data_IF_215529781760
#
_entry.id   IF_215529781760
#
_cell.length_a   1.000
_cell.length_b   1.000
_cell.length_c   1.000
_cell.angle_alpha   90.00
_cell.angle_beta   90.00
_cell.angle_gamma   90.00
#
_symmetry.space_group_name_H-M   'P 1'
#
loop_
_entity.id
_entity.type
_entity.pdbx_description
1 polymer ?
#
# COMPACT_ATOMS: atom_id res chain seq x y z
N UNK A 1 46.51 -48.77 -29.24
CA UNK A 1 45.65 -47.30 -28.59
C UNK A 1 44.54 -47.35 -27.60
N UNK A 2 44.65 -47.22 -26.35
CA UNK A 2 43.43 -47.39 -25.98
C UNK A 2 43.20 -46.28 -25.56
N UNK A 3 41.69 -45.81 -25.80
CA UNK A 3 41.11 -44.68 -25.85
C UNK A 3 40.09 -44.82 -24.77
N UNK A 4 40.45 -43.70 -23.66
CA UNK A 4 39.65 -43.58 -22.70
C UNK A 4 38.59 -42.82 -22.53
N UNK A 5 37.47 -43.46 -22.30
CA UNK A 5 36.30 -42.39 -22.18
C UNK A 5 36.51 -42.07 -20.53
N UNK A 6 36.16 -40.27 -21.44
CA UNK A 6 35.86 -39.52 -20.37
C UNK A 6 34.06 -39.69 -19.63
N UNK A 7 33.70 -39.79 -18.71
CA UNK A 7 32.45 -39.64 -18.02
C UNK A 7 32.53 -38.29 -17.46
N UNK A 8 31.48 -37.80 -18.29
CA UNK A 8 31.11 -36.26 -17.83
C UNK A 8 30.15 -36.43 -17.11
N UNK A 9 30.26 -36.11 -15.57
CA UNK A 9 29.13 -36.00 -14.36
C UNK A 9 28.44 -34.67 -14.80
N UNK A 10 27.46 -34.67 -15.05
CA UNK A 10 26.26 -32.96 -15.64
C UNK A 10 26.14 -32.87 -14.00
N UNK A 11 26.60 -31.61 -13.65
CA UNK A 11 26.06 -31.39 -12.24
C UNK A 11 24.64 -30.19 -12.70
N UNK A 12 23.27 -31.16 -12.49
CA UNK A 12 22.15 -30.33 -12.77
C UNK A 12 21.82 -29.57 -11.05
N UNK A 13 22.22 -28.15 -11.31
CA UNK A 13 22.28 -27.63 -10.18
C UNK A 13 20.74 -27.46 -10.21
N UNK A 14 20.52 -27.62 -8.87
CA UNK A 14 18.25 -27.13 -8.31
C UNK A 14 18.24 -25.97 -8.20
N UNK A 15 17.64 -25.41 -9.70
CA UNK A 15 17.30 -24.18 -9.66
C UNK A 15 16.51 -23.45 -8.57
N UNK A 16 16.71 -22.78 -7.51
CA UNK A 16 15.36 -22.33 -6.59
C UNK A 16 14.79 -22.07 -6.74
N UNK A 17 13.26 -22.29 -7.07
CA UNK A 17 11.76 -21.03 -7.70
C UNK A 17 12.19 -20.19 -6.45
N UNK A 18 12.33 -18.94 -7.08
CA UNK A 18 11.66 -18.04 -5.92
C UNK A 18 10.63 -17.71 -5.89
N UNK A 19 9.77 -18.38 -5.07
CA UNK A 19 8.62 -17.47 -4.68
C UNK A 19 8.16 -16.52 -5.15
N UNK A 20 7.34 -15.86 -6.04
CA UNK A 20 7.00 -14.22 -6.58
C UNK A 20 6.54 -13.86 -4.97
N UNK A 21 7.48 -12.74 -5.03
CA UNK A 21 7.33 -11.74 -3.72
C UNK A 21 6.06 -10.58 -4.09
N UNK A 22 4.80 -10.61 -3.32
CA UNK A 22 3.58 -10.15 -3.68
C UNK A 22 4.05 -8.64 -3.89
N UNK A 23 3.50 -8.25 -4.72
CA UNK A 23 3.78 -6.72 -5.45
C UNK A 23 2.66 -5.68 -4.26
N UNK A 24 3.48 -4.64 -3.76
CA UNK A 24 2.34 -3.71 -3.41
C UNK A 24 1.42 -3.20 -4.18
N UNK A 25 1.14 -3.57 -5.58
CA UNK A 25 -0.12 -2.84 -6.71
C UNK A 25 -1.08 -4.20 -6.57
N UNK A 26 -0.41 -5.36 -6.36
CA UNK A 26 -1.22 -6.26 -5.98
C UNK A 26 -2.52 -5.89 -5.04
N UNK A 27 -1.74 -6.11 -3.64
CA UNK A 27 -2.49 -6.03 -2.37
C UNK A 27 -2.92 -4.38 -2.60
N UNK A 28 -2.79 -3.86 -3.06
CA UNK A 28 -3.72 -2.05 -3.27
C UNK A 28 -4.38 -2.06 -4.47
N UNK A 29 -4.44 -3.43 -4.93
CA UNK A 29 -5.40 -3.20 -6.25
C UNK A 29 -7.12 -2.44 -6.01
N UNK A 30 -7.16 -1.56 -7.60
CA UNK A 30 -8.45 -0.91 -6.89
C UNK A 30 -7.67 0.24 -6.36
N UNK A 31 -6.79 0.90 -5.58
CA UNK A 31 -7.09 2.21 -5.60
C UNK A 31 -5.41 3.08 -6.50
N UNK A 32 -4.78 2.19 -7.06
CA UNK A 32 -3.89 2.78 -7.72
C UNK A 32 -3.82 3.39 -8.54
N UNK A 33 -3.41 4.67 -9.18
CA UNK A 33 -3.47 5.09 -10.50
C UNK A 33 -4.72 6.40 -10.19
N UNK A 34 -5.29 6.29 -8.85
CA UNK A 34 -6.30 7.18 -8.78
C UNK A 34 -6.60 8.04 -7.27
N UNK A 35 -6.94 9.19 -7.64
CA UNK A 35 -7.42 10.21 -6.14
C UNK A 35 -8.82 9.90 -5.43
N UNK A 36 -8.60 10.08 -4.37
CA UNK A 36 -9.66 9.74 -3.61
C UNK A 36 -10.14 10.46 -2.50
N UNK A 37 -11.32 11.15 -2.27
CA UNK A 37 -11.54 12.36 -1.02
C UNK A 37 -12.82 11.58 -0.46
N UNK A 38 -12.56 11.98 0.79
CA UNK A 38 -13.65 12.26 2.10
C UNK A 38 -13.71 13.32 2.39
N UNK A 39 -15.15 13.83 2.46
CA UNK A 39 -15.63 14.89 2.96
C UNK A 39 -15.98 14.85 4.65
N UNK A 40 -15.01 15.83 5.76
CA UNK A 40 -15.30 16.12 6.99
C UNK A 40 -15.65 16.94 7.34
N UNK A 41 -16.64 16.93 8.82
CA UNK A 41 -17.39 17.83 9.03
C UNK A 41 -17.01 19.49 9.34
N UNK A 42 -15.40 19.20 10.02
CA UNK A 42 -14.56 19.92 10.33
C UNK A 42 -13.25 20.50 9.41
N UNK A 43 -12.89 19.37 8.73
CA UNK A 43 -12.08 19.58 8.22
C UNK A 43 -12.44 19.55 6.49
N UNK A 44 -12.72 20.01 5.12
CA UNK A 44 -13.87 20.12 4.52
C UNK A 44 -12.66 19.13 3.24
N UNK A 45 -11.59 18.92 3.24
CA UNK A 45 -11.14 17.49 2.18
C UNK A 45 -10.36 17.05 2.80
N UNK A 46 -10.71 15.51 3.05
CA UNK A 46 -9.41 14.52 2.98
C UNK A 46 -8.99 14.07 1.34
N UNK A 47 -7.89 13.97 1.40
CA UNK A 47 -7.50 13.56 -0.16
C UNK A 47 -6.02 12.34 0.15
N UNK A 48 -6.57 11.51 -1.18
CA UNK A 48 -5.49 10.68 -1.25
C UNK A 48 -5.46 10.44 -2.41
N UNK A 49 -3.95 10.40 -3.27
CA UNK A 49 -3.87 9.95 -4.03
C UNK A 49 -2.97 9.07 -4.50
N UNK A 50 -2.79 7.80 -4.84
CA UNK A 50 -2.36 7.00 -5.09
C UNK A 50 -1.14 6.80 -6.35
N UNK A 51 -0.51 6.13 -6.55
CA UNK A 51 0.76 6.36 -7.72
C UNK A 51 1.47 5.19 -7.68
N UNK A 52 1.51 4.25 -8.75
CA UNK A 52 2.26 2.97 -8.39
C UNK A 52 3.29 3.34 -9.35
N UNK A 53 4.84 2.51 -8.94
CA UNK A 53 5.80 2.86 -9.55
C UNK A 53 6.44 1.23 -9.52
N UNK A 54 7.64 1.69 -10.17
CA UNK A 54 8.49 0.56 -9.90
C UNK A 54 8.10 -0.86 -10.24
N UNK A 55 7.37 -1.19 -11.44
CA UNK A 55 6.46 -2.48 -12.39
C UNK A 55 5.84 -3.39 -11.32
N UNK A 56 4.62 -2.44 -10.42
CA UNK A 56 3.92 -2.58 -9.26
C UNK A 56 5.02 -2.84 -7.64
N UNK A 57 5.77 -2.98 -7.88
CA UNK A 57 6.65 -3.53 -6.50
C UNK A 57 6.48 -1.82 -5.31
N UNK A 58 5.70 -0.55 -5.53
CA UNK A 58 6.23 0.25 -5.08
C UNK A 58 4.73 0.79 -5.50
N UNK A 59 4.06 1.26 -4.39
CA UNK A 59 2.89 1.90 -4.37
C UNK A 59 3.30 3.50 -3.56
N UNK A 60 2.96 4.55 -3.73
CA UNK A 60 2.98 5.74 -3.29
C UNK A 60 1.59 6.69 -3.28
N UNK A 61 1.01 7.32 -1.65
CA UNK A 61 -0.04 7.50 -1.67
C UNK A 61 0.06 9.30 -0.85
N UNK A 62 -0.16 10.12 -1.59
CA UNK A 62 -0.08 11.24 -1.20
C UNK A 62 -0.97 11.42 -0.36
N UNK A 63 -1.18 12.49 0.87
CA UNK A 63 -2.20 12.40 1.63
C UNK A 63 -2.41 13.89 2.05
N UNK A 64 -3.38 14.84 1.46
CA UNK A 64 -3.47 16.09 1.35
C UNK A 64 -4.85 16.46 2.50
N UNK A 65 -4.54 17.09 3.50
CA UNK A 65 -5.86 17.39 4.41
C UNK A 65 -6.14 18.99 4.59
N UNK A 66 -7.18 19.72 4.09
CA UNK A 66 -7.54 21.25 3.81
C UNK A 66 -8.59 21.57 4.42
N UNK A 67 -8.80 22.77 4.74
CA UNK A 67 -9.45 23.50 5.46
C UNK A 67 -10.63 23.91 4.87
N UNK A 68 -12.00 24.50 4.97
CA UNK A 68 -12.91 25.67 4.29
C UNK A 68 -12.50 26.14 3.40
N UNK A 69 -11.29 26.98 3.59
CA UNK A 69 -10.47 27.77 3.11
C UNK A 69 -9.69 27.36 1.79
N UNK A 70 -9.43 26.31 2.19
CA UNK A 70 -8.44 26.13 1.22
C UNK A 70 -6.90 25.49 1.96
N UNK A 71 -6.58 26.42 3.02
CA UNK A 71 -5.94 25.91 3.66
C UNK A 71 -4.97 24.44 4.21
N UNK A 72 -4.08 24.73 3.99
CA UNK A 72 -3.35 23.15 4.53
C UNK A 72 -3.58 22.81 5.91
N UNK A 73 -3.81 22.06 6.34
CA UNK A 73 -4.38 21.90 8.01
C UNK A 73 -3.29 20.54 8.30
N UNK A 74 -2.66 19.33 7.40
CA UNK A 74 -1.12 18.98 7.06
C UNK A 74 -1.20 17.57 5.90
N UNK A 75 -0.17 17.67 5.66
CA UNK A 75 -0.12 16.69 4.41
C UNK A 75 0.80 14.99 5.28
N UNK A 76 1.03 14.60 4.18
CA UNK A 76 1.77 13.89 4.44
C UNK A 76 2.04 12.25 2.94
N UNK A 77 2.99 11.32 3.15
CA UNK A 77 3.48 10.43 1.88
C UNK A 77 3.09 9.24 2.43
N UNK A 78 2.51 8.28 1.66
CA UNK A 78 2.45 6.96 3.05
C UNK A 78 3.23 5.71 1.37
N UNK A 79 4.14 5.12 1.66
CA UNK A 79 5.37 4.68 0.84
C UNK A 79 4.93 2.77 1.19
N UNK A 80 4.18 2.47 0.41
CA UNK A 80 3.83 0.76 0.48
C UNK A 80 5.11 -0.40 -0.68
N UNK A 81 5.41 -1.21 0.05
CA UNK A 81 6.26 -1.82 -0.23
C UNK A 81 6.30 -3.41 0.29
N UNK A 82 7.35 -4.45 -0.46
CA UNK A 82 7.30 -5.56 0.39
C UNK A 82 8.36 -5.50 1.20
N UNK A 83 8.09 -5.97 2.23
CA UNK A 83 9.53 -5.81 3.48
C UNK A 83 9.87 -7.55 3.17
N UNK A 84 11.16 -7.94 3.24
CA UNK A 84 11.41 -9.56 2.73
C UNK A 84 11.03 -10.15 4.74
N UNK A 85 11.38 -9.70 5.34
CA UNK A 85 11.72 -10.03 6.89
C UNK A 85 10.52 -10.26 7.78
N UNK A 86 8.96 -9.56 7.31
CA UNK A 86 8.06 -9.28 7.37
C UNK A 86 7.22 -10.43 6.60
N UNK A 87 7.48 -10.46 5.15
CA UNK A 87 7.26 -11.85 4.43
C UNK A 87 5.71 -10.46 3.10
N UNK A 88 5.78 -9.71 4.09
CA UNK A 88 4.20 -8.72 4.16
C UNK A 88 4.96 -7.22 3.25
N UNK A 89 3.39 -6.56 3.04
CA UNK A 89 3.81 -4.94 2.57
C UNK A 89 3.84 -4.40 3.42
N UNK A 90 4.91 -3.94 3.67
CA UNK A 90 5.00 -2.30 5.10
C UNK A 90 4.55 -1.41 4.25
N UNK A 91 3.93 -0.46 5.18
CA UNK A 91 3.39 1.15 4.99
C UNK A 91 4.40 1.90 6.09
N UNK A 92 4.84 3.22 5.10
CA UNK A 92 6.29 4.10 5.80
C UNK A 92 5.10 5.19 5.77
N UNK A 93 4.49 5.89 6.80
CA UNK A 93 3.59 7.44 6.27
C UNK A 93 4.69 8.09 7.40
N UNK A 94 5.32 9.04 6.60
CA UNK A 94 5.52 10.18 6.44
C UNK A 94 4.45 11.63 7.00
N UNK A 95 4.73 12.19 8.26
CA UNK A 95 3.64 13.31 7.90
C UNK A 95 4.39 14.63 7.69
N UNK A 96 3.95 15.86 7.46
CA UNK A 96 4.49 17.39 7.50
C UNK A 96 4.51 17.80 8.35
N UNK A 97 4.34 17.19 10.19
CA UNK A 97 5.24 17.73 10.92
C UNK A 97 6.20 16.54 11.51
N UNK A 98 6.93 16.35 10.21
CA UNK A 98 7.92 14.90 10.94
C UNK A 98 7.85 13.84 11.44
N UNK A 99 6.44 13.43 11.80
CA UNK A 99 6.27 12.07 12.23
C UNK A 99 6.08 11.32 11.35
N UNK A 100 6.70 9.57 11.96
CA UNK A 100 6.12 8.71 11.41
C UNK A 100 5.76 7.30 11.55
N UNK A 101 4.74 6.90 11.32
CA UNK A 101 3.84 5.96 10.86
C UNK A 101 4.31 4.65 10.52
N UNK A 102 4.60 3.63 10.74
CA UNK A 102 4.58 2.57 10.37
C UNK A 102 3.57 1.36 10.52
N UNK A 103 3.61 0.42 9.70
CA UNK A 103 2.70 -1.12 9.83
C UNK A 103 2.79 -1.65 8.89
N UNK A 104 1.88 -2.47 8.82
CA UNK A 104 2.17 -3.41 7.64
C UNK A 104 0.14 -3.44 7.16
N UNK A 105 0.60 -3.76 5.36
CA UNK A 105 -1.24 -3.98 5.13
C UNK A 105 -1.30 -5.66 4.47
N UNK A 106 -2.55 -6.17 4.16
CA UNK A 106 -2.49 -7.43 3.73
C UNK A 106 -4.18 -7.00 3.18
N UNK A 107 -3.83 -8.12 2.19
CA UNK A 107 -5.27 -8.28 1.13
C UNK A 107 -6.25 -9.39 1.88
N UNK A 108 -7.74 -9.08 2.31
CA UNK A 108 -8.62 -10.32 2.43
C UNK A 108 -10.26 -9.93 1.53
N UNK A 109 -10.09 -10.91 0.09
CA UNK A 109 -11.25 -10.30 -0.85
C UNK A 109 -11.04 -8.81 -1.05
N UNK A 110 -12.30 -8.06 -0.92
CA UNK A 110 -12.55 -6.57 -1.07
C UNK A 110 -11.53 -5.51 0.49
N UNK A 111 -11.14 -6.34 1.01
CA UNK A 111 -10.88 -5.55 2.20
C UNK A 111 -9.16 -5.22 2.23
N UNK A 112 -8.61 -4.52 3.02
CA UNK A 112 -7.46 -4.21 3.75
C UNK A 112 -7.12 -4.53 4.80
N UNK A 113 -6.28 -5.01 5.34
CA UNK A 113 -6.18 -5.35 6.88
C UNK A 113 -4.65 -4.72 7.16
N UNK A 114 -5.15 -4.08 7.95
CA UNK A 114 -3.51 -3.07 9.01
C UNK A 114 -3.78 -3.49 10.11
N UNK A 115 -2.84 -3.70 10.60
CA UNK A 115 -1.56 -4.17 11.52
C UNK A 115 -0.16 -3.77 12.26
N UNK A 116 0.25 -3.63 13.28
CA UNK A 116 1.56 -2.82 13.55
C UNK A 116 2.81 -4.12 13.15
N UNK A 117 1.88 -5.37 12.87
CA UNK A 117 3.26 -6.34 12.60
C UNK A 117 2.40 -7.29 11.64
N UNK A 118 3.25 -8.04 10.86
CA UNK A 118 3.10 -8.64 9.89
C UNK A 118 2.10 -9.99 10.25
N UNK A 119 0.96 -10.27 10.12
CA UNK A 119 -0.10 -11.39 10.72
C UNK A 119 -0.54 -10.76 11.95
N UNK A 120 -0.15 -9.61 12.23
CA UNK A 120 -1.03 -9.37 13.62
C UNK A 120 -2.30 -8.82 13.79
N UNK A 121 -2.59 -8.37 15.21
CA UNK A 121 -3.97 -7.58 15.44
C UNK A 121 -4.37 -7.20 14.43
N UNK A 122 -5.43 -6.58 13.80
CA UNK A 122 -5.62 -6.35 12.59
C UNK A 122 -6.60 -4.22 13.90
N UNK A 123 -5.93 -3.54 13.34
CA UNK A 123 -6.21 -2.45 14.00
C UNK A 123 -6.71 -1.29 13.08
N UNK A 124 -7.11 -1.88 12.15
CA UNK A 124 -7.69 -1.01 10.73
C UNK A 124 -7.77 -1.76 9.37
N UNK A 125 -9.02 -1.57 9.11
CA UNK A 125 -10.21 -1.78 8.03
C UNK A 125 -9.87 -1.35 6.75
N UNK A 126 -9.90 -1.48 5.96
CA UNK A 126 -10.39 -0.84 4.63
C UNK A 126 -11.69 -1.65 3.68
N UNK A 127 -12.64 -1.40 3.41
CA UNK A 127 -13.21 -2.03 2.59
C UNK A 127 -13.27 -1.14 1.25
N UNK A 128 -13.35 -1.60 0.40
CA UNK A 128 -12.82 -1.19 -1.14
C UNK A 128 -14.45 -1.40 -1.78
N UNK A 129 -14.45 -1.00 -2.61
CA UNK A 129 -15.94 -0.65 -3.67
C UNK A 129 -15.11 -0.23 -4.78
N UNK A 130 -16.23 -0.37 -6.43
CA UNK A 130 -15.80 0.24 -7.67
C UNK A 130 -15.39 1.60 -7.33
N UNK A 131 -16.06 2.34 -7.23
CA UNK A 131 -16.13 4.03 -6.71
C UNK A 131 -15.87 4.68 -5.28
N UNK A 132 -15.11 3.94 -4.58
CA UNK A 132 -15.08 4.36 -2.93
C UNK A 132 -14.43 3.34 -1.82
N UNK A 133 -13.63 3.82 -1.07
CA UNK A 133 -13.28 2.65 0.27
C UNK A 133 -13.88 3.79 1.27
N UNK A 134 -14.21 2.45 2.82
CA UNK A 134 -14.44 2.90 3.63
C UNK A 134 -13.30 2.60 4.94
N UNK A 135 -13.11 3.59 5.97
CA UNK A 135 -12.33 3.23 6.96
C UNK A 135 -12.61 3.01 7.81
N UNK A 136 -11.94 1.96 8.72
CA UNK A 136 -12.96 1.70 10.24
C UNK A 136 -11.81 0.98 10.93
N UNK A 137 -11.34 2.09 11.94
CA UNK A 137 -10.53 1.68 12.78
C UNK A 137 -10.98 0.97 14.37
N UNK A 138 -10.23 0.05 14.61
CA UNK A 138 -10.27 -0.56 16.36
C UNK A 138 -10.32 0.19 17.37
N UNK A 139 -11.46 0.56 17.95
CA UNK A 139 -11.89 1.32 19.34
C UNK A 139 -11.73 2.88 19.21
N UNK A 140 -12.27 3.45 17.52
CA UNK A 140 -12.41 4.72 17.76
C UNK A 140 -13.83 4.95 18.00
N UNK A 141 -14.37 6.01 18.00
CA UNK A 141 -15.90 6.55 18.41
C UNK A 141 -16.37 7.24 17.03
N UNK A 142 -15.25 7.96 15.88
CA UNK A 142 -15.22 8.17 14.65
C UNK A 142 -16.29 8.00 13.76
N UNK A 143 -17.05 8.07 13.28
CA UNK A 143 -18.06 7.41 12.31
C UNK A 143 -16.83 6.79 10.92
N UNK A 144 -16.96 5.59 10.06
CA UNK A 144 -16.72 4.75 9.11
C UNK A 144 -16.46 6.53 8.63
N UNK A 145 -14.89 6.69 8.09
CA UNK A 145 -14.67 7.37 6.41
C UNK A 145 -15.04 7.32 5.45
N UNK A 146 -15.54 7.51 4.54
CA UNK A 146 -15.77 6.74 3.56
C UNK A 146 -15.38 7.67 2.08
N UNK A 147 -13.76 7.67 1.37
CA UNK A 147 -13.47 8.00 0.46
C UNK A 147 -14.48 7.51 -1.09
N UNK A 148 -14.45 8.85 -1.49
CA UNK A 148 -15.17 8.27 -3.04
C UNK A 148 -14.07 9.03 -3.98
N UNK A 149 -14.17 8.24 -5.08
CA UNK A 149 -13.18 7.97 -6.20
C UNK A 149 -13.44 10.03 -7.23
N UNK A 150 -11.81 10.24 -7.06
CA UNK A 150 -12.62 11.56 -7.84
C UNK A 150 -11.70 11.88 -9.58
N UNK A 151 -10.46 10.98 -9.58
CA UNK A 151 -10.25 10.82 -11.22
C UNK A 151 -8.82 10.60 -11.02
N UNK A 152 -7.98 10.07 -12.04
CA UNK A 152 -6.24 9.99 -12.38
C UNK A 152 -5.29 10.93 -11.34
N UNK A 153 -4.96 9.85 -10.40
CA UNK A 153 -3.22 10.44 -9.73
C UNK A 153 -2.45 10.96 -11.04
N UNK A 154 -1.69 12.40 -11.15
CA UNK A 154 -0.92 12.92 -12.10
C UNK A 154 0.43 12.00 -11.52
N UNK A 155 1.46 11.74 -12.57
CA UNK A 155 2.79 11.32 -11.93
C UNK A 155 3.18 11.88 -11.19
N UNK A 156 3.81 11.05 -9.83
CA UNK A 156 4.35 11.80 -8.74
C UNK A 156 3.72 12.61 -7.53
N UNK A 157 2.18 12.09 -7.58
CA UNK A 157 1.42 12.57 -6.84
C UNK A 157 1.21 14.34 -6.66
N UNK A 158 1.22 14.90 -7.73
CA UNK A 158 1.19 16.52 -7.29
C UNK A 158 -0.01 16.99 -8.96
#
# INVERSE_FOLDING_TARGET
MLATVALVVGLAGAASAQTPKPHASEVLLGLGGMCWEARLPEVVTDTHCFSVARNGHLVMDVHKVRSRSGGVVYEGVTLYRFEEAGGAIRYDYYTSNGGLLSGYVRRDGQTLLFSDAPGGAVTTVWTLTADAYEVETTGSKDQKRRFVKRGVAEPGGF
#
